data_IF_639656993393
#
_entry.id   IF_639656993393
#
_cell.length_a   1.000
_cell.length_b   1.000
_cell.length_c   1.000
_cell.angle_alpha   90.00
_cell.angle_beta   90.00
_cell.angle_gamma   90.00
#
_symmetry.space_group_name_H-M   'P 1'
#
loop_
_entity.id
_entity.type
_entity.pdbx_description
1 polymer ?
#
# COMPACT_ATOMS: atom_id res chain seq x y z
N UNK A 1 20.76 8.86 -11.34
CA UNK A 1 19.86 8.64 -12.36
C UNK A 1 19.05 7.58 -12.03
N UNK A 2 17.49 8.24 -12.75
CA UNK A 2 16.12 7.48 -12.34
C UNK A 2 15.92 5.88 -12.85
N UNK A 3 17.17 4.89 -12.63
CA UNK A 3 17.32 3.96 -13.74
C UNK A 3 15.94 2.82 -13.10
N UNK A 4 15.23 3.36 -11.72
CA UNK A 4 14.29 2.09 -12.05
C UNK A 4 13.24 3.10 -11.18
N UNK A 5 12.53 4.01 -10.99
CA UNK A 5 11.16 4.74 -11.07
C UNK A 5 10.88 4.62 -12.41
N UNK A 6 9.44 3.87 -12.30
CA UNK A 6 9.01 3.66 -13.75
C UNK A 6 7.41 3.88 -13.81
N UNK A 7 6.88 4.84 -14.15
CA UNK A 7 5.35 6.02 -14.06
C UNK A 7 5.37 7.18 -13.26
N UNK A 8 4.38 7.77 -13.24
CA UNK A 8 4.25 8.94 -12.90
C UNK A 8 5.54 9.92 -13.03
N UNK A 9 5.65 10.05 -14.14
CA UNK A 9 7.20 10.79 -14.86
C UNK A 9 7.07 12.41 -14.34
N UNK A 10 5.56 12.73 -15.00
CA UNK A 10 4.64 13.99 -14.73
C UNK A 10 5.20 14.62 -13.43
N UNK A 11 5.16 13.61 -12.57
CA UNK A 11 5.53 14.10 -11.18
C UNK A 11 6.45 14.49 -10.50
N UNK A 12 7.44 13.24 -11.28
CA UNK A 12 9.01 13.07 -11.20
C UNK A 12 9.61 14.37 -11.69
N UNK A 13 9.22 15.31 -12.67
CA UNK A 13 9.76 16.45 -13.26
C UNK A 13 9.18 17.67 -12.87
N UNK A 14 7.86 17.34 -12.22
CA UNK A 14 7.43 18.28 -11.50
C UNK A 14 8.36 18.42 -10.45
N UNK A 15 8.58 17.62 -9.68
CA UNK A 15 9.28 17.50 -8.59
C UNK A 15 10.63 17.94 -8.49
N UNK A 16 11.32 18.06 -9.55
CA UNK A 16 12.74 18.72 -9.96
C UNK A 16 12.54 19.40 -10.62
N UNK A 17 11.72 20.07 -11.25
CA UNK A 17 11.98 21.51 -11.37
C UNK A 17 11.77 21.91 -9.97
N UNK A 18 10.32 21.84 -8.92
CA UNK A 18 10.48 22.67 -7.59
C UNK A 18 12.25 22.75 -6.89
N UNK A 19 13.31 22.02 -7.45
CA UNK A 19 14.26 22.00 -6.68
C UNK A 19 15.34 23.25 -7.75
N UNK A 20 15.13 22.71 -8.68
CA UNK A 20 15.51 23.47 -9.78
C UNK A 20 15.40 24.85 -9.97
N UNK A 21 14.13 25.26 -9.17
CA UNK A 21 13.67 26.82 -9.16
C UNK A 21 14.24 26.99 -8.06
N UNK A 22 14.29 26.33 -6.83
CA UNK A 22 14.14 26.64 -5.45
C UNK A 22 13.27 26.83 -4.76
N UNK A 23 11.92 26.44 -5.34
CA UNK A 23 10.91 26.85 -4.48
C UNK A 23 10.08 25.81 -3.94
N UNK A 24 11.38 25.09 -3.07
CA UNK A 24 10.50 24.15 -1.91
C UNK A 24 9.80 24.58 -0.75
N UNK A 25 8.77 23.57 -1.21
CA UNK A 25 7.67 23.84 0.46
C UNK A 25 8.50 23.20 1.50
N UNK A 26 7.54 24.11 2.48
CA UNK A 26 8.46 23.22 3.81
C UNK A 26 7.46 21.67 4.36
N UNK A 27 6.46 21.59 3.47
CA UNK A 27 5.75 20.72 3.60
C UNK A 27 4.76 19.95 2.73
N UNK A 28 4.97 18.77 2.10
CA UNK A 28 3.95 17.92 1.03
C UNK A 28 3.16 16.93 1.63
N UNK A 29 2.76 16.22 1.16
CA UNK A 29 1.37 15.24 0.83
C UNK A 29 1.43 14.34 -0.05
N UNK A 30 2.28 12.81 0.09
CA UNK A 30 2.29 12.53 -1.38
C UNK A 30 1.03 11.81 -1.29
N UNK A 31 0.07 10.94 -1.79
CA UNK A 31 -1.28 10.79 -2.17
C UNK A 31 -1.34 9.73 -3.37
N UNK A 32 -2.15 8.19 -3.28
CA UNK A 32 -2.51 7.84 -3.96
C UNK A 32 -2.65 6.31 -3.32
N UNK A 33 -2.52 5.36 -4.23
CA UNK A 33 -2.60 3.89 -3.73
C UNK A 33 -1.63 3.41 -2.98
N UNK A 34 -1.33 2.30 -2.07
CA UNK A 34 -0.31 1.55 -1.06
C UNK A 34 0.55 0.95 -2.41
N UNK A 35 1.75 0.91 -2.24
CA UNK A 35 2.72 0.06 -3.06
C UNK A 35 3.34 1.09 -4.49
N UNK A 36 2.50 1.97 -4.78
CA UNK A 36 2.77 2.58 -5.91
C UNK A 36 4.66 3.35 -6.51
N UNK A 37 5.13 3.44 -5.16
CA UNK A 37 6.29 3.70 -5.30
C UNK A 37 6.73 5.09 -4.61
N UNK A 38 5.47 5.61 -3.62
CA UNK A 38 5.45 7.22 -3.20
C UNK A 38 6.88 7.36 -2.71
N UNK A 39 7.17 6.17 -1.50
CA UNK A 39 8.32 6.15 -0.47
C UNK A 39 9.56 6.47 -1.52
N UNK A 40 9.53 5.43 -2.43
CA UNK A 40 11.06 5.65 -3.24
C UNK A 40 10.97 7.06 -4.17
N UNK A 41 9.80 7.38 -5.03
CA UNK A 41 9.92 9.22 -4.93
C UNK A 41 10.26 10.15 -4.05
N UNK A 42 9.54 9.82 -2.69
CA UNK A 42 10.07 10.79 -1.85
C UNK A 42 11.60 10.64 -1.14
N UNK A 43 12.35 9.25 -1.02
CA UNK A 43 13.08 8.98 -1.11
C UNK A 43 13.84 10.05 -2.52
N UNK A 44 13.91 9.82 -3.71
CA UNK A 44 14.64 10.02 -4.84
C UNK A 44 14.38 11.74 -4.76
N UNK A 45 13.02 12.70 -3.96
CA UNK A 45 12.91 13.89 -4.14
C UNK A 45 13.93 14.50 -3.00
N UNK A 46 13.92 13.60 -2.00
CA UNK A 46 15.34 13.98 -0.97
C UNK A 46 16.60 14.02 -1.65
N UNK A 47 17.15 13.40 -2.16
CA UNK A 47 18.22 13.18 -3.09
C UNK A 47 18.89 14.39 -3.28
N UNK A 48 17.76 14.68 -4.07
CA UNK A 48 17.83 15.58 -4.82
C UNK A 48 18.11 17.18 -4.10
N UNK A 49 17.30 17.67 -3.03
CA UNK A 49 16.85 18.75 -2.32
C UNK A 49 18.58 18.07 -1.31
N UNK A 50 19.01 17.45 -0.89
CA UNK A 50 19.86 17.08 0.09
C UNK A 50 21.46 17.53 -0.46
N UNK A 51 20.90 17.12 -2.09
CA UNK A 51 22.02 16.95 -2.90
C UNK A 51 23.33 15.45 -2.52
N UNK A 52 22.81 15.02 -1.73
CA UNK A 52 23.16 13.11 -1.22
C UNK A 52 22.87 12.20 -2.11
N UNK A 53 24.02 11.50 -2.72
CA UNK A 53 23.56 10.41 -3.11
C UNK A 53 23.31 9.30 -1.81
N UNK A 54 23.28 8.93 -1.15
CA UNK A 54 23.37 7.77 0.07
C UNK A 54 22.51 8.57 1.55
N UNK A 55 21.14 8.26 1.62
CA UNK A 55 20.24 9.12 2.53
C UNK A 55 21.01 7.85 3.97
N UNK A 56 21.34 6.73 3.49
CA UNK A 56 21.24 6.19 5.01
C UNK A 56 22.02 6.80 5.61
N UNK A 57 23.44 7.29 5.62
CA UNK A 57 24.14 8.27 5.78
C UNK A 57 23.97 9.41 6.40
N UNK A 58 23.25 9.96 5.49
CA UNK A 58 22.86 11.45 5.96
C UNK A 58 22.28 11.88 7.53
N UNK A 59 22.42 12.34 7.82
CA UNK A 59 22.24 12.66 9.80
C UNK A 59 21.06 13.92 9.70
N UNK A 60 20.90 14.80 7.98
CA UNK A 60 19.95 15.58 8.17
C UNK A 60 18.64 14.99 7.58
N UNK A 61 18.66 13.29 7.18
CA UNK A 61 17.36 12.78 6.78
C UNK A 61 16.74 11.75 7.44
N UNK A 62 15.21 11.75 7.95
CA UNK A 62 15.05 10.43 8.34
C UNK A 62 13.57 10.07 8.01
N UNK A 63 13.76 8.89 8.13
CA UNK A 63 12.04 7.97 7.57
C UNK A 63 11.44 8.35 8.97
N UNK A 64 10.47 8.16 9.30
CA UNK A 64 9.48 7.54 10.54
C UNK A 64 8.68 6.83 10.01
N UNK A 65 8.61 5.53 10.31
CA UNK A 65 7.92 4.57 9.98
C UNK A 65 6.88 3.99 11.27
N UNK A 66 5.66 3.27 11.41
CA UNK A 66 5.27 2.54 12.22
C UNK A 66 6.04 1.36 12.66
N UNK A 67 6.18 1.01 13.82
CA UNK A 67 6.99 -0.34 14.30
C UNK A 67 6.17 -1.78 14.12
N UNK A 68 6.59 -2.19 13.63
CA UNK A 68 5.80 -3.68 13.19
C UNK A 68 5.08 -4.22 13.85
N UNK A 69 4.80 -4.25 14.80
CA UNK A 69 3.70 -4.57 15.94
C UNK A 69 2.74 -3.22 16.36
N UNK A 70 3.13 -2.67 15.63
CA UNK A 70 1.77 -1.17 16.16
C UNK A 70 0.90 -1.42 14.95
N UNK A 71 -0.49 -1.36 15.54
CA UNK A 71 -1.36 -0.77 14.34
C UNK A 71 -1.80 0.35 14.13
N UNK A 72 -1.12 1.61 14.73
CA UNK A 72 -0.83 3.08 14.52
C UNK A 72 0.46 3.29 14.72
N UNK A 73 0.82 4.92 14.08
CA UNK A 73 1.89 5.71 13.96
C UNK A 73 1.84 6.25 15.16
N UNK A 74 2.74 5.92 16.50
CA UNK A 74 2.66 6.13 17.79
C UNK A 74 2.99 7.71 17.46
N UNK A 75 2.45 8.30 18.82
CA UNK A 75 2.24 10.02 19.07
C UNK A 75 3.61 10.28 19.41
N UNK A 76 4.31 9.28 20.45
CA UNK A 76 5.61 9.46 21.17
C UNK A 76 6.78 9.46 20.10
N UNK A 77 6.89 8.51 18.95
CA UNK A 77 7.60 8.33 17.85
C UNK A 77 7.47 9.72 16.96
N UNK A 78 6.34 10.13 16.72
CA UNK A 78 6.19 11.76 16.15
C UNK A 78 7.18 13.06 16.55
N UNK A 79 6.92 13.07 17.70
CA UNK A 79 7.07 14.00 19.19
C UNK A 79 8.62 13.39 19.09
N UNK A 80 9.56 12.56 19.11
CA UNK A 80 11.14 12.12 19.43
C UNK A 80 11.55 12.35 18.52
N UNK A 81 11.50 11.43 17.34
CA UNK A 81 11.97 12.07 16.09
C UNK A 81 12.02 13.20 15.14
N UNK A 82 10.78 13.78 15.01
CA UNK A 82 10.52 14.87 14.29
C UNK A 82 10.44 16.20 15.55
N UNK A 83 9.15 16.32 16.16
CA UNK A 83 9.28 17.59 16.77
C UNK A 83 10.19 17.99 17.56
N UNK A 84 10.85 17.39 18.53
CA UNK A 84 12.16 17.61 18.87
C UNK A 84 13.60 17.68 18.16
N UNK A 85 13.46 17.47 17.52
CA UNK A 85 15.05 17.15 16.14
C UNK A 85 14.78 18.51 15.61
N UNK A 86 13.89 18.88 15.16
CA UNK A 86 13.42 19.85 13.73
C UNK A 86 13.49 21.30 14.48
N UNK A 87 13.90 21.33 15.81
CA UNK A 87 13.93 22.88 15.48
C UNK A 87 16.31 22.36 15.98
N UNK A 88 16.78 21.21 15.66
CA UNK A 88 18.25 21.08 15.28
C UNK A 88 18.69 21.67 14.21
N UNK A 89 19.44 22.55 13.69
CA UNK A 89 20.32 23.28 12.42
C UNK A 89 20.25 21.83 11.71
N UNK A 90 20.79 21.68 10.41
CA UNK A 90 21.68 20.63 9.92
C UNK A 90 22.46 20.71 10.06
N UNK A 91 23.15 19.38 9.94
CA UNK A 91 24.58 19.16 10.04
C UNK A 91 25.69 19.05 9.45
N UNK A 92 25.20 18.50 7.71
CA UNK A 92 26.45 18.62 6.54
C UNK A 92 25.13 19.25 5.58
N UNK A 93 23.82 19.14 4.96
CA UNK A 93 22.88 19.62 4.37
C UNK A 93 22.72 20.93 4.35
N UNK A 94 22.41 22.00 3.62
CA UNK A 94 21.14 23.13 3.75
C UNK A 94 20.17 22.81 3.96
N UNK A 95 19.21 21.52 4.10
CA UNK A 95 18.32 21.83 4.86
C UNK A 95 18.36 20.12 5.47
N UNK A 96 17.21 19.85 6.30
CA UNK A 96 16.48 18.59 7.20
C UNK A 96 15.37 18.30 6.40
N UNK A 97 15.08 16.81 6.22
CA UNK A 97 14.11 16.50 5.68
C UNK A 97 13.64 15.28 6.43
N UNK A 98 12.40 15.03 6.71
CA UNK A 98 11.47 14.38 7.34
C UNK A 98 10.61 14.10 6.43
N UNK A 99 10.46 12.51 6.80
CA UNK A 99 9.47 11.28 5.83
C UNK A 99 8.99 10.74 7.00
N UNK A 100 7.16 10.90 6.80
CA UNK A 100 6.47 9.92 7.85
C UNK A 100 5.51 9.39 6.63
N UNK A 101 6.35 7.48 6.49
CA UNK A 101 5.44 6.98 6.02
C UNK A 101 4.14 6.34 6.39
N UNK A 102 2.88 5.91 5.37
CA UNK A 102 1.83 5.94 6.17
C UNK A 102 1.16 6.87 7.34
N UNK A 103 1.38 7.95 7.15
CA UNK A 103 0.77 8.87 7.50
C UNK A 103 -0.38 9.27 8.09
N UNK A 104 -1.39 8.33 7.10
CA UNK A 104 -2.77 8.08 7.53
C UNK A 104 -3.50 7.50 8.75
N UNK A 105 -2.31 6.37 9.17
CA UNK A 105 -2.31 5.90 10.37
C UNK A 105 -2.23 6.58 11.93
N UNK A 106 -1.53 8.18 11.51
CA UNK A 106 -1.65 9.05 12.79
C UNK A 106 -3.17 9.51 13.21
N UNK A 107 -3.43 8.63 14.60
CA UNK A 107 -4.38 9.13 15.14
C UNK A 107 -4.59 10.84 15.59
N UNK A 108 -5.38 11.73 16.19
CA UNK A 108 -5.88 12.84 15.89
C UNK A 108 -5.02 13.35 17.10
N UNK A 109 -4.36 12.91 18.04
CA UNK A 109 -3.38 13.27 18.70
C UNK A 109 -1.89 13.63 18.24
N UNK A 110 -1.28 12.61 17.17
CA UNK A 110 -0.46 12.46 16.34
C UNK A 110 -0.32 13.60 15.55
N UNK A 111 -1.28 13.82 15.15
CA UNK A 111 -1.40 14.83 13.61
C UNK A 111 -1.18 16.33 14.61
N UNK A 112 -2.22 16.59 15.77
CA UNK A 112 -2.20 18.34 16.61
C UNK A 112 -0.99 18.18 17.02
N UNK A 113 0.17 16.91 17.49
CA UNK A 113 1.67 17.69 17.71
C UNK A 113 2.08 17.78 16.78
N UNK A 114 2.11 17.49 15.70
CA UNK A 114 2.51 18.59 14.13
C UNK A 114 2.27 19.27 13.79
N UNK A 115 0.80 19.94 13.98
CA UNK A 115 0.67 20.86 13.91
C UNK A 115 1.60 22.13 13.76
N UNK A 116 2.35 22.77 15.48
CA UNK A 116 2.97 23.46 15.76
C UNK A 116 4.30 23.50 14.80
N UNK A 117 4.68 22.32 14.05
CA UNK A 117 5.72 22.48 13.46
C UNK A 117 5.84 23.05 12.07
N UNK A 118 4.25 22.62 11.57
CA UNK A 118 3.76 22.78 9.90
C UNK A 118 3.29 24.33 9.97
N UNK A 119 3.02 25.21 11.31
CA UNK A 119 2.54 26.53 11.50
C UNK A 119 3.94 27.23 11.41
N UNK A 120 4.77 26.79 12.13
CA UNK A 120 6.08 27.77 12.37
C UNK A 120 7.23 26.62 11.85
N UNK A 121 7.59 26.48 10.74
CA UNK A 121 8.39 25.36 10.29
C UNK A 121 10.06 26.62 10.64
N UNK A 122 11.14 25.69 10.59
CA UNK A 122 12.12 26.42 10.44
C UNK A 122 12.94 26.40 8.97
N UNK A 123 13.47 27.40 8.90
CA UNK A 123 13.38 27.73 7.41
C UNK A 123 14.38 26.60 6.02
N UNK A 124 14.88 25.81 6.91
CA UNK A 124 15.84 24.45 6.90
C UNK A 124 14.86 23.21 6.32
N UNK A 125 13.84 23.13 6.97
CA UNK A 125 12.69 22.10 7.16
C UNK A 125 11.95 21.72 5.97
N UNK A 126 12.16 20.57 6.17
CA UNK A 126 10.92 19.71 4.35
C UNK A 126 10.62 18.54 5.51
N UNK A 127 9.19 18.54 5.36
CA UNK A 127 8.33 17.22 5.93
C UNK A 127 7.41 16.88 4.42
N UNK A 128 7.38 15.59 4.30
CA UNK A 128 6.41 14.51 3.22
C UNK A 128 5.93 13.33 3.91
N UNK A 129 4.75 13.81 3.68
CA UNK A 129 3.51 12.66 4.03
C UNK A 129 3.17 11.91 3.21
N UNK A 130 3.46 10.38 3.68
CA UNK A 130 3.09 9.46 2.52
C UNK A 130 2.07 9.00 3.12
N UNK A 131 0.47 8.66 1.88
CA UNK A 131 -0.46 8.69 2.58
C UNK A 131 -1.58 8.09 1.35
N UNK A 132 -2.16 7.29 1.52
CA UNK A 132 -3.75 6.82 0.33
C UNK A 132 -3.93 7.89 -0.17
N UNK A 133 -5.01 8.83 1.13
CA UNK A 133 -5.50 9.94 0.92
C UNK A 133 -5.17 10.97 1.74
N UNK A 134 -5.35 12.50 1.44
CA UNK A 134 -5.67 13.61 2.05
C UNK A 134 -6.94 13.90 2.79
N UNK A 135 -7.65 12.80 2.59
CA UNK A 135 -8.98 12.95 3.30
C UNK A 135 -8.75 12.50 5.35
N UNK A 136 -7.77 11.50 5.42
CA UNK A 136 -7.82 11.24 6.86
C UNK A 136 -6.85 12.38 7.67
N UNK A 137 -6.68 13.45 7.20
CA UNK A 137 -6.37 14.12 8.09
C UNK A 137 -6.92 15.39 8.09
N UNK A 138 -6.69 15.99 9.56
CA UNK A 138 -7.32 17.38 10.05
C UNK A 138 -7.40 18.58 8.95
N UNK A 139 -8.18 19.22 8.61
CA UNK A 139 -8.49 20.50 7.78
C UNK A 139 -7.54 21.22 7.88
N UNK A 140 -7.09 21.43 9.15
CA UNK A 140 -6.34 22.58 10.01
C UNK A 140 -4.08 22.23 9.30
N UNK A 141 -3.87 20.75 9.03
CA UNK A 141 -3.29 19.75 8.28
C UNK A 141 -2.79 20.56 6.84
N UNK A 142 -4.26 19.69 6.38
CA UNK A 142 -4.15 19.49 5.16
C UNK A 142 -4.01 21.23 4.28
N UNK A 143 -3.96 21.96 5.23
CA UNK A 143 -4.05 23.26 4.60
C UNK A 143 -2.48 24.26 4.30
N UNK A 144 -1.94 23.10 4.65
CA UNK A 144 -0.21 23.71 5.21
C UNK A 144 0.43 22.64 4.63
N UNK A 145 0.07 21.56 4.06
CA UNK A 145 0.41 20.74 2.64
C UNK A 145 0.16 21.22 1.31
N UNK A 146 1.68 20.91 0.68
CA UNK A 146 1.28 20.79 -0.94
C UNK A 146 1.50 19.42 -0.92
N UNK A 147 0.07 19.13 -1.77
CA UNK A 147 -0.52 18.18 -2.08
C UNK A 147 0.26 17.68 -3.31
N UNK A 148 1.20 15.98 -3.54
CA UNK A 148 1.05 15.61 -4.42
C UNK A 148 0.34 14.47 -5.17
N UNK A 149 -0.28 13.89 -5.83
CA UNK A 149 -0.84 13.23 -6.16
C UNK A 149 -0.38 12.10 -7.24
N UNK A 150 -0.07 10.88 -7.22
CA UNK A 150 0.80 9.82 -7.65
C UNK A 150 -0.99 8.78 -7.87
N UNK A 151 -0.57 8.32 -9.20
CA UNK A 151 -1.63 7.54 -10.08
C UNK A 151 -1.35 6.26 -9.84
N UNK A 152 -1.55 5.44 -10.05
CA UNK A 152 -1.36 3.72 -10.33
C UNK A 152 -0.92 3.32 -11.41
N UNK A 153 0.15 2.10 -11.07
CA UNK A 153 0.50 1.43 -12.73
C UNK A 153 -0.10 1.05 -13.56
N UNK A 154 0.41 1.52 -14.97
CA UNK A 154 -0.72 0.75 -15.68
C UNK A 154 0.00 -0.71 -16.04
N UNK A 155 -0.85 -1.40 -16.59
CA UNK A 155 -0.48 -2.84 -16.78
C UNK A 155 0.64 -2.93 -17.33
N UNK A 156 1.09 -2.02 -18.45
CA UNK A 156 2.19 -2.23 -19.34
C UNK A 156 3.50 -2.14 -18.44
N UNK A 157 3.10 -0.63 -17.52
CA UNK A 157 4.31 -0.36 -16.76
C UNK A 157 4.81 -1.56 -15.52
N UNK A 158 3.52 -2.27 -15.16
CA UNK A 158 4.20 -3.58 -14.27
C UNK A 158 4.81 -4.54 -15.05
N UNK A 159 4.33 -4.45 -16.21
CA UNK A 159 4.86 -5.92 -16.84
C UNK A 159 6.47 -5.52 -17.25
N UNK A 160 6.67 -4.02 -17.21
CA UNK A 160 8.16 -3.65 -17.82
C UNK A 160 8.69 -3.54 -16.54
N UNK A 161 8.37 -3.45 -15.30
CA UNK A 161 9.64 -3.52 -13.89
C UNK A 161 9.54 -5.24 -13.82
N UNK A 162 8.53 -5.78 -14.07
CA UNK A 162 8.81 -7.73 -13.37
C UNK A 162 9.47 -8.19 -15.06
N UNK A 163 10.00 -7.86 -15.72
CA UNK A 163 10.26 -8.16 -16.77
C UNK A 163 11.39 -9.66 -17.16
N UNK A 164 12.12 -9.54 -15.98
CA UNK A 164 12.98 -10.57 -15.51
C UNK A 164 12.81 -11.48 -14.63
N UNK A 165 11.19 -11.35 -14.31
CA UNK A 165 10.75 -12.62 -13.74
C UNK A 165 9.77 -13.55 -14.54
N UNK A 166 10.63 -14.62 -15.59
CA UNK A 166 10.09 -14.48 -16.60
C UNK A 166 8.85 -16.48 -16.81
N UNK A 167 8.86 -17.07 -15.36
CA UNK A 167 8.59 -18.44 -15.22
C UNK A 167 7.34 -18.28 -14.43
N UNK A 168 6.61 -17.50 -13.92
CA UNK A 168 5.43 -17.66 -13.11
C UNK A 168 4.08 -17.70 -13.74
N UNK A 169 3.79 -18.73 -13.45
CA UNK A 169 2.08 -19.00 -13.65
C UNK A 169 1.11 -18.25 -13.22
N UNK A 170 0.29 -17.85 -14.62
CA UNK A 170 -0.72 -16.68 -14.64
C UNK A 170 -0.26 -15.28 -14.60
N UNK A 171 0.72 -15.07 -14.66
CA UNK A 171 1.95 -13.78 -14.58
C UNK A 171 0.47 -12.89 -14.66
N UNK A 172 -0.01 -12.82 -15.97
CA UNK A 172 -1.27 -11.41 -16.33
C UNK A 172 -2.60 -11.69 -15.50
N UNK A 173 -2.71 -12.38 -14.80
CA UNK A 173 -3.90 -12.75 -13.62
C UNK A 173 -3.27 -11.58 -12.14
N UNK A 174 -1.84 -12.20 -11.92
CA UNK A 174 -0.93 -11.53 -11.03
C UNK A 174 -1.29 -9.96 -10.96
N UNK A 175 -0.97 -9.73 -12.05
CA UNK A 175 -1.10 -8.12 -12.47
C UNK A 175 -2.04 -7.15 -12.48
N UNK A 176 -3.12 -8.01 -13.07
CA UNK A 176 -4.33 -8.08 -12.74
C UNK A 176 -4.94 -7.47 -11.64
N UNK A 177 -4.18 -8.15 -10.64
CA UNK A 177 -4.71 -8.70 -9.40
C UNK A 177 -3.82 -7.59 -8.31
N UNK A 178 -3.34 -7.02 -8.92
CA UNK A 178 -2.53 -6.11 -8.20
C UNK A 178 -3.02 -4.60 -7.98
N UNK A 179 -3.39 -4.32 -9.16
CA UNK A 179 -4.44 -3.16 -9.26
C UNK A 179 -3.51 -1.93 -9.62
N UNK A 180 -2.27 -2.11 -9.97
CA UNK A 180 -1.39 -1.04 -10.33
C UNK A 180 -0.24 -0.89 -9.24
N UNK A 181 -0.46 -1.50 -8.65
CA UNK A 181 0.40 -1.48 -6.93
C UNK A 181 1.55 -2.59 -7.22
N UNK A 182 3.13 -1.82 -7.85
CA UNK A 182 4.14 -2.67 -7.72
C UNK A 182 4.38 -3.42 -6.63
N UNK A 183 4.35 -2.80 -5.42
CA UNK A 183 4.59 -3.44 -3.91
C UNK A 183 3.61 -4.47 -3.71
N UNK A 184 2.20 -4.39 -4.32
CA UNK A 184 1.30 -5.49 -3.76
C UNK A 184 1.87 -6.81 -4.99
N UNK A 185 2.23 -6.80 -6.10
CA UNK A 185 2.59 -7.12 -7.15
C UNK A 185 3.91 -8.34 -6.99
N UNK A 186 5.04 -7.36 -6.24
CA UNK A 186 6.08 -7.93 -5.70
C UNK A 186 6.22 -8.94 -4.94
N UNK A 187 4.72 -8.16 -3.72
CA UNK A 187 4.46 -9.55 -2.93
C UNK A 187 3.83 -10.92 -2.67
N UNK A 188 3.06 -10.54 -4.03
CA UNK A 188 2.83 -11.70 -5.05
C UNK A 188 3.74 -12.76 -5.38
N UNK A 189 4.34 -12.31 -5.91
CA UNK A 189 5.72 -12.87 -6.78
C UNK A 189 6.41 -13.69 -5.90
N UNK A 190 6.77 -13.56 -4.23
CA UNK A 190 7.43 -14.40 -3.25
C UNK A 190 7.01 -15.78 -3.54
N UNK A 191 7.64 -16.54 -3.33
CA UNK A 191 7.77 -18.02 -3.58
C UNK A 191 6.81 -18.51 -2.24
N UNK A 192 6.90 -17.97 -1.41
CA UNK A 192 5.33 -18.85 -0.39
C UNK A 192 4.14 -18.08 -1.13
N UNK A 193 4.36 -16.76 -1.46
CA UNK A 193 2.62 -16.40 -2.14
C UNK A 193 1.96 -17.07 -3.00
N UNK A 194 3.10 -17.37 -4.02
CA UNK A 194 2.39 -18.34 -4.66
C UNK A 194 2.20 -19.64 -4.78
N UNK A 195 2.87 -20.42 -3.98
CA UNK A 195 2.05 -21.46 -3.18
C UNK A 195 1.11 -21.19 -2.71
N UNK A 196 0.68 -20.25 -1.73
CA UNK A 196 -0.90 -19.89 -1.55
C UNK A 196 -1.91 -19.52 -2.54
N UNK A 197 -1.41 -18.87 -3.56
CA UNK A 197 -2.47 -18.74 -4.86
C UNK A 197 -2.27 -20.22 -5.35
N UNK A 198 -1.75 -20.80 -5.22
CA UNK A 198 -1.96 -22.39 -6.36
C UNK A 198 -3.08 -22.74 -5.17
N UNK A 199 -3.03 -22.78 -4.28
CA UNK A 199 -3.66 -23.37 -3.30
C UNK A 199 -5.18 -23.11 -3.27
N UNK A 200 -5.52 -21.45 -3.40
CA UNK A 200 -6.41 -20.96 -3.90
C UNK A 200 -6.69 -20.96 -4.88
N UNK A 201 -6.29 -21.34 -6.02
CA UNK A 201 -6.54 -21.45 -7.43
C UNK A 201 -7.26 -23.31 -7.51
N UNK A 202 -6.80 -23.87 -6.60
CA UNK A 202 -7.10 -25.58 -6.56
C UNK A 202 -8.15 -25.46 -5.94
N UNK A 203 -8.64 -24.70 -4.69
CA UNK A 203 -9.64 -24.67 -3.71
C UNK A 203 -10.79 -23.96 -4.81
N UNK A 204 -10.73 -23.21 -5.49
CA UNK A 204 -11.88 -22.80 -6.32
C UNK A 204 -12.74 -23.77 -7.17
N UNK A 205 -11.27 -24.53 -7.86
CA UNK A 205 -11.85 -25.30 -9.09
C UNK A 205 -12.42 -26.44 -8.28
N UNK A 206 -11.83 -26.95 -7.35
CA UNK A 206 -12.49 -28.13 -6.10
C UNK A 206 -14.84 -27.38 -5.65
N UNK A 207 -14.18 -25.88 -5.57
CA UNK A 207 -15.89 -25.81 -5.52
C UNK A 207 -16.58 -25.80 -6.59
N UNK A 208 -15.62 -25.79 -8.00
CA UNK A 208 -16.84 -25.37 -9.18
C UNK A 208 -17.07 -26.83 -9.65
N UNK A 209 -15.88 -27.76 -9.61
CA UNK A 209 -16.39 -29.06 -9.59
C UNK A 209 -18.00 -29.78 -8.75
N UNK A 210 -17.96 -29.31 -7.47
CA UNK A 210 -18.89 -29.39 -6.53
C UNK A 210 -18.40 -30.46 -5.77
N UNK A 211 -17.19 -30.86 -5.42
CA UNK A 211 -16.67 -31.84 -4.66
C UNK A 211 -16.93 -30.91 -3.10
N UNK A 212 -17.83 -31.22 -2.77
CA UNK A 212 -18.06 -30.73 -0.95
C UNK A 212 -17.31 -31.70 -0.27
N UNK A 213 -16.33 -32.73 -0.25
CA UNK A 213 -15.71 -33.61 0.95
C UNK A 213 -14.02 -32.89 0.18
N UNK A 214 -13.78 -32.49 -0.80
CA UNK A 214 -12.74 -32.15 -0.73
C UNK A 214 -12.42 -30.98 -0.68
N UNK A 215 -13.46 -30.04 -0.95
CA UNK A 215 -13.56 -28.56 -0.62
C UNK A 215 -13.34 -28.15 0.87
N UNK A 216 -13.74 -29.25 1.97
CA UNK A 216 -13.87 -28.92 3.26
C UNK A 216 -12.33 -29.28 3.62
N UNK A 217 -11.59 -30.73 2.77
CA UNK A 217 -10.38 -31.06 3.09
C UNK A 217 -9.44 -30.14 2.99
N UNK A 218 -9.37 -29.48 1.52
CA UNK A 218 -8.77 -28.23 0.95
C UNK A 218 -8.68 -27.04 1.99
N UNK A 219 -10.07 -26.61 2.87
CA UNK A 219 -10.11 -25.54 3.07
C UNK A 219 -9.00 -25.51 4.98
N UNK A 220 -9.08 -26.67 5.62
CA UNK A 220 -8.01 -27.25 6.67
C UNK A 220 -7.07 -26.46 6.41
N UNK A 221 -5.96 -26.04 4.80
CA UNK A 221 -5.23 -26.13 4.65
C UNK A 221 -5.13 -24.39 4.58
N UNK A 222 -5.77 -23.73 4.54
CA UNK A 222 -6.09 -22.27 4.60
C UNK A 222 -6.41 -21.46 5.28
N UNK A 223 -5.32 -20.19 5.73
CA UNK A 223 -5.56 -19.43 6.50
C UNK A 223 -6.58 -17.95 5.87
N UNK A 224 -8.12 -18.16 6.23
CA UNK A 224 -8.39 -17.82 5.97
C UNK A 224 -8.59 -15.97 6.43
N UNK A 225 -7.77 -15.60 7.39
CA UNK A 225 -7.98 -14.87 7.69
C UNK A 225 -6.66 -13.57 7.99
N UNK A 226 -5.99 -14.46 7.23
CA UNK A 226 -4.76 -13.49 6.04
C UNK A 226 -5.91 -12.79 5.28
N UNK A 227 -5.71 -11.47 5.09
CA UNK A 227 -6.13 -10.15 4.72
C UNK A 227 -6.41 -10.50 3.21
N UNK A 228 -5.66 -10.75 2.08
CA UNK A 228 -5.81 -10.88 1.06
C UNK A 228 -6.11 -12.22 0.72
N UNK A 229 -6.59 -13.49 1.45
CA UNK A 229 -6.81 -14.64 1.05
C UNK A 229 -8.48 -14.89 0.63
N UNK A 230 -9.29 -14.18 1.08
CA UNK A 230 -10.36 -14.57 0.62
C UNK A 230 -10.69 -13.20 -0.50
N UNK A 231 -10.17 -12.18 -0.23
CA UNK A 231 -9.88 -11.09 -1.47
C UNK A 231 -9.25 -11.82 -2.66
N UNK A 232 -8.39 -12.80 -2.68
CA UNK A 232 -7.96 -13.21 -3.71
C UNK A 232 -9.40 -14.03 -4.57
N UNK A 233 -9.71 -14.91 -3.42
CA UNK A 233 -11.21 -16.08 -4.10
C UNK A 233 -11.87 -14.98 -4.32
N UNK A 234 -12.61 -13.96 -3.77
CA UNK A 234 -13.76 -13.02 -4.88
C UNK A 234 -12.76 -12.24 -6.25
N UNK A 235 -11.85 -12.02 -6.01
CA UNK A 235 -11.19 -11.33 -7.25
C UNK A 235 -11.20 -12.21 -8.48
N UNK A 236 -11.07 -13.80 -8.44
CA UNK A 236 -11.35 -14.87 -9.07
C UNK A 236 -12.95 -14.83 -9.27
N UNK A 237 -13.89 -15.28 -8.60
CA UNK A 237 -15.17 -14.76 -9.01
C UNK A 237 -15.43 -13.95 -9.74
N UNK A 238 -15.01 -12.72 -9.54
CA UNK A 238 -15.35 -11.77 -10.33
C UNK A 238 -14.47 -11.41 -11.87
N UNK A 239 -13.42 -12.33 -12.09
CA UNK A 239 -12.47 -12.84 -12.85
C UNK A 239 -13.47 -13.88 -13.82
N UNK A 240 -13.97 -14.74 -13.12
CA UNK A 240 -15.28 -15.39 -14.30
C UNK A 240 -16.26 -15.02 -14.48
N UNK A 241 -16.99 -13.64 -13.68
CA UNK A 241 -18.07 -12.97 -14.23
C UNK A 241 -17.37 -12.58 -15.31
N UNK A 242 -16.44 -11.44 -15.14
CA UNK A 242 -16.10 -10.99 -16.53
C UNK A 242 -16.03 -11.83 -17.60
N UNK A 243 -15.68 -12.81 -17.51
CA UNK A 243 -15.50 -14.10 -19.10
C UNK A 243 -16.73 -14.55 -19.29
N UNK A 244 -17.42 -14.70 -18.43
CA UNK A 244 -18.62 -15.90 -18.74
C UNK A 244 -20.12 -14.86 -18.93
N UNK A 245 -20.36 -13.49 -17.81
CA UNK A 245 -21.08 -13.11 -17.77
C UNK A 245 -22.39 -13.97 -17.40
N UNK A 246 -22.04 -14.63 -16.49
CA UNK A 246 -22.82 -15.92 -15.53
C UNK A 246 -23.10 -14.78 -14.34
N UNK A 247 -24.42 -14.99 -13.95
CA UNK A 247 -24.84 -14.06 -12.65
C UNK A 247 -24.41 -15.06 -11.27
N UNK A 248 -24.28 -16.20 -11.11
CA UNK A 248 -23.82 -17.00 -10.35
C UNK A 248 -22.72 -16.53 -9.48
N UNK A 249 -21.76 -16.33 -10.34
CA UNK A 249 -20.08 -15.62 -9.71
C UNK A 249 -20.88 -14.50 -8.98
N UNK A 250 -21.58 -13.58 -9.21
CA UNK A 250 -21.79 -12.48 -8.33
C UNK A 250 -22.33 -12.96 -6.82
N UNK A 251 -23.24 -13.86 -7.22
CA UNK A 251 -24.06 -14.41 -5.99
C UNK A 251 -22.63 -15.07 -4.73
N UNK A 252 -21.47 -15.50 -5.71
CA UNK A 252 -20.83 -16.23 -5.31
C UNK A 252 -19.73 -15.09 -4.33
N UNK A 253 -19.77 -13.77 -5.24
CA UNK A 253 -19.19 -12.49 -4.78
C UNK A 253 -19.68 -12.01 -3.05
N UNK A 254 -20.88 -12.43 -3.07
CA UNK A 254 -21.93 -11.47 -2.36
C UNK A 254 -22.27 -12.71 -1.11
N UNK A 255 -21.43 -13.62 -1.43
CA UNK A 255 -21.65 -15.03 -0.19
C UNK A 255 -19.86 -14.46 0.53
N UNK A 256 -19.05 -14.49 -0.25
CA UNK A 256 -17.30 -14.00 0.68
C UNK A 256 -17.77 -12.81 1.03
N UNK A 257 -18.37 -11.69 0.45
CA UNK A 257 -18.54 -10.61 1.48
C UNK A 257 -18.97 -10.60 3.01
N UNK A 258 -19.99 -11.09 2.78
CA UNK A 258 -21.04 -11.79 4.28
C UNK A 258 -20.38 -12.55 4.90
N UNK A 259 -19.08 -13.71 4.65
CA UNK A 259 -17.98 -13.99 5.38
C UNK A 259 -17.32 -13.13 5.62
N UNK A 260 -16.39 -12.58 4.85
CA UNK A 260 -15.59 -11.28 5.53
C UNK A 260 -16.22 -10.56 6.68
N UNK A 261 -17.20 -9.95 6.48
CA UNK A 261 -18.20 -9.45 7.53
C UNK A 261 -18.17 -9.31 9.05
N UNK A 262 -18.55 -11.07 8.80
CA UNK A 262 -18.99 -12.44 9.51
C UNK A 262 -17.54 -12.51 10.43
N UNK A 263 -16.82 -13.06 9.74
CA UNK A 263 -15.26 -12.99 10.44
C UNK A 263 -14.74 -11.42 11.30
N UNK A 264 -15.26 -10.49 10.74
CA UNK A 264 -14.24 -9.51 11.09
C UNK A 264 -14.85 -9.16 12.82
N UNK A 265 -16.69 -9.30 12.38
CA UNK A 265 -17.55 -9.29 13.77
C UNK A 265 -17.04 -10.10 14.60
N UNK A 266 -16.01 -10.90 14.83
CA UNK A 266 -15.52 -12.15 15.72
C UNK A 266 -16.63 -13.41 15.98
N UNK A 267 -17.31 -13.21 14.76
CA UNK A 267 -17.86 -14.73 14.58
C UNK A 267 -16.86 -15.95 14.48
N UNK A 268 -17.32 -17.44 15.02
CA UNK A 268 -16.61 -18.54 14.93
C UNK A 268 -15.81 -18.31 13.06
N UNK A 269 -14.74 -18.29 12.75
CA UNK A 269 -14.19 -18.41 11.74
C UNK A 269 -14.57 -19.40 11.06
N UNK A 270 -14.33 -20.94 11.33
CA UNK A 270 -14.39 -22.09 11.04
C UNK A 270 -16.05 -22.22 10.62
N UNK A 271 -16.89 -22.11 11.59
CA UNK A 271 -18.17 -21.97 10.94
C UNK A 271 -18.73 -20.76 9.89
N UNK A 272 -17.63 -20.18 9.78
CA UNK A 272 -18.39 -19.21 8.71
C UNK A 272 -17.43 -19.58 7.35
N UNK A 273 -16.81 -20.09 7.60
CA UNK A 273 -15.82 -20.62 5.92
C UNK A 273 -16.99 -22.24 5.73
N UNK A 274 -17.28 -23.00 6.71
CA UNK A 274 -18.38 -23.97 6.32
C UNK A 274 -19.61 -23.46 5.72
N UNK A 275 -20.14 -22.59 6.10
CA UNK A 275 -21.60 -21.57 5.40
C UNK A 275 -20.80 -21.23 4.34
N UNK A 276 -19.92 -20.76 4.37
CA UNK A 276 -19.66 -20.21 2.64
C UNK A 276 -19.03 -21.33 1.71
N UNK A 277 -18.43 -22.63 2.43
CA UNK A 277 -18.18 -23.41 1.05
C UNK A 277 -19.41 -23.72 0.49
N UNK A 278 -20.26 -24.21 1.78
CA UNK A 278 -21.86 -25.25 1.55
C UNK A 278 -22.53 -24.02 0.36
N UNK A 279 -22.75 -22.75 0.77
CA UNK A 279 -23.45 -21.72 -0.22
C UNK A 279 -22.50 -21.67 -1.90
N UNK A 280 -21.43 -21.43 -1.76
CA UNK A 280 -20.51 -21.49 -3.04
C UNK A 280 -20.73 -22.40 -3.88
N UNK A 281 -20.63 -23.81 -3.45
CA UNK A 281 -21.20 -25.37 -3.98
C UNK A 281 -23.08 -25.22 -4.32
N UNK A 282 -23.30 -24.80 -3.82
CA UNK A 282 -24.93 -24.75 -4.20
C UNK A 282 -25.22 -23.48 -5.18
N UNK A 283 -24.31 -22.32 -5.32
CA UNK A 283 -24.77 -21.43 -6.02
C UNK A 283 -23.71 -21.86 -7.48
N UNK A 284 -23.49 -22.24 -7.92
CA UNK A 284 -22.25 -22.88 -8.69
C UNK A 284 -22.81 -23.87 -9.60
#
# INVERSE_FOLDING_TARGET
MIENIVGNEDKIKYLEKIVEDGNISHAYIFTGLEGIGKLEIAKYFSKKILKEEILSSCPDFKIIEKQEDAKDLQVDLIRDELVNDVYKKPIIADRKIYIIDDAQKMNTTAQNVLLKTLEEPPKYVVIILIATSVDSFLPTIKSRLKEVTFNKLTKSQLKQIIKDENEVENKELLIDYANGSIGRLKKLLLEENLEKIKTLDKFIEIIEEKDVVNAFKASEKIEFKEEDTLDYIEYRFYKKYEETLDYKYIKCIEIIEDTKVRINSNSNEMICIDNMIIKLIKEI
#
